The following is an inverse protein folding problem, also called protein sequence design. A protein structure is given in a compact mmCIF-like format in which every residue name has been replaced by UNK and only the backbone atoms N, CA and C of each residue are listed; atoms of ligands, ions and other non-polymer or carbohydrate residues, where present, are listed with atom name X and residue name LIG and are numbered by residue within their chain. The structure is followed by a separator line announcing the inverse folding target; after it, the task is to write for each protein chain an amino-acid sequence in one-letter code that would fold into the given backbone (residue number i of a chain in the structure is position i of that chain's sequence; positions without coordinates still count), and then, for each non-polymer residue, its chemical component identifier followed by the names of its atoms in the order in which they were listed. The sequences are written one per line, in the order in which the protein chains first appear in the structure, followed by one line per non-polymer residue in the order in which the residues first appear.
data_IF_619536201728
#
_entry.id   IF_619536201728
#
_cell.length_a   1.000
_cell.length_b   1.000
_cell.length_c   1.000
_cell.angle_alpha   90.00
_cell.angle_beta   90.00
_cell.angle_gamma   90.00
#
_symmetry.space_group_name_H-M   'P 1'
#
loop_
_entity.id
_entity.type
_entity.pdbx_description
1 polymer ?
#
# COMPACT_ATOMS: atom_id res chain seq x y z
N UNK A 1 10.60 0.58 -5.23
CA UNK A 1 9.43 -0.18 -4.69
C UNK A 1 8.75 -1.63 -4.53
N UNK A 2 8.17 -2.15 -3.99
CA UNK A 2 7.87 -3.42 -4.16
C UNK A 2 6.70 -4.27 -3.32
N UNK A 3 5.42 -4.13 -4.16
CA UNK A 3 4.32 -5.03 -3.98
C UNK A 3 3.42 -6.06 -3.33
N UNK A 4 3.06 -6.03 -1.84
CA UNK A 4 2.67 -7.36 -1.71
C UNK A 4 1.44 -7.54 -1.21
N UNK A 5 0.87 -8.76 -0.94
CA UNK A 5 -0.51 -8.82 -0.34
C UNK A 5 0.50 -8.33 1.19
N UNK A 6 -0.29 -8.10 2.17
CA UNK A 6 -0.39 -7.89 3.68
C UNK A 6 0.09 -8.88 4.30
N UNK A 7 -0.61 -10.15 4.05
CA UNK A 7 -0.23 -11.10 4.46
C UNK A 7 1.02 -11.76 4.81
N UNK A 8 2.06 -11.93 3.97
CA UNK A 8 2.71 -12.17 3.05
C UNK A 8 4.10 -11.47 4.33
N UNK A 9 3.64 -10.51 4.62
CA UNK A 9 5.33 -9.35 5.12
C UNK A 9 6.24 -10.13 6.18
N UNK A 10 5.39 -11.13 6.99
CA UNK A 10 6.36 -11.81 7.67
C UNK A 10 6.99 -12.59 7.69
N UNK A 11 7.02 -13.07 6.14
CA UNK A 11 7.97 -14.23 5.55
C UNK A 11 9.05 -13.91 4.78
N UNK A 12 9.86 -12.70 5.14
CA UNK A 12 10.93 -11.95 4.75
C UNK A 12 11.14 -10.34 4.88
N UNK A 13 10.03 -10.05 4.25
CA UNK A 13 10.26 -8.38 4.08
C UNK A 13 10.28 -7.44 4.75
N UNK A 14 10.02 -8.50 6.01
CA UNK A 14 9.41 -7.59 7.72
C UNK A 14 10.95 -7.31 8.33
N UNK A 15 11.55 -8.35 7.34
CA UNK A 15 13.19 -8.27 8.50
C UNK A 15 13.72 -6.81 7.47
N UNK A 16 13.58 -6.43 6.90
CA UNK A 16 14.33 -5.22 5.69
C UNK A 16 13.52 -3.91 6.01
N UNK A 17 12.62 -3.80 7.53
CA UNK A 17 12.06 -2.73 8.17
C UNK A 17 12.98 -2.23 8.19
N UNK A 18 12.87 -0.70 8.82
CA UNK A 18 13.62 0.04 9.38
C UNK A 18 13.02 1.43 9.34
N UNK A 19 13.65 2.31 10.50
CA UNK A 19 13.18 3.87 10.20
C UNK A 19 13.22 4.94 9.04
N UNK A 20 14.56 4.07 7.78
CA UNK A 20 13.87 4.84 6.59
C UNK A 20 12.87 4.68 5.51
N UNK A 21 12.43 3.26 6.06
CA UNK A 21 11.20 2.38 5.25
C UNK A 21 10.01 3.70 4.75
N UNK A 22 9.31 4.02 4.24
CA UNK A 22 8.07 4.02 4.07
C UNK A 22 6.64 2.74 3.36
N UNK A 23 5.75 2.25 4.10
CA UNK A 23 5.05 1.54 3.60
C UNK A 23 3.78 2.33 2.93
N UNK A 24 3.36 2.07 1.96
CA UNK A 24 1.83 2.22 1.81
C UNK A 24 1.11 1.02 2.06
N UNK A 25 -0.15 1.39 2.86
CA UNK A 25 -1.18 0.14 2.47
C UNK A 25 -2.71 0.40 2.22
N UNK A 26 -3.03 -0.17 1.44
CA UNK A 26 -4.68 -0.22 0.99
C UNK A 26 -5.40 -0.81 2.24
N UNK A 27 -5.81 -0.39 2.96
CA UNK A 27 -6.80 -0.89 4.35
C UNK A 27 -7.92 -1.20 3.25
N UNK A 28 -8.52 -2.60 3.25
CA UNK A 28 -9.66 -2.78 3.02
C UNK A 28 -10.65 -2.61 4.22
N UNK A 29 -12.35 -2.55 3.65
CA UNK A 29 -13.46 -1.93 4.74
C UNK A 29 -13.19 -3.02 5.54
N UNK A 30 -13.44 -2.48 6.82
CA UNK A 30 -13.78 -2.89 7.79
C UNK A 30 -14.78 -4.36 7.70
N UNK A 31 -15.76 -4.01 6.75
CA UNK A 31 -16.96 -5.66 6.60
C UNK A 31 -16.01 -6.68 6.59
N UNK A 32 -15.04 -6.50 5.44
CA UNK A 32 -13.90 -7.32 4.71
C UNK A 32 -13.39 -7.96 6.12
N UNK A 33 -13.22 -8.56 7.10
CA UNK A 33 -13.05 -8.71 8.18
C UNK A 33 -11.89 -9.14 8.90
N UNK A 34 -11.49 -10.39 7.72
CA UNK A 34 -10.36 -10.89 7.76
C UNK A 34 -9.30 -10.59 7.08
N UNK A 35 -9.46 -9.77 6.00
CA UNK A 35 -8.55 -9.16 5.06
C UNK A 35 -7.97 -7.80 5.89
N UNK A 36 -9.40 -7.39 6.79
CA UNK A 36 -8.59 -6.17 7.35
C UNK A 36 -8.16 -6.59 8.54
N UNK A 37 -8.44 -7.60 9.10
CA UNK A 37 -7.65 -7.71 10.25
C UNK A 37 -5.92 -8.24 10.41
N UNK A 38 -5.72 -8.91 8.97
CA UNK A 38 -4.34 -9.24 8.13
C UNK A 38 -4.01 -7.88 8.33
N UNK A 39 -4.35 -6.82 7.29
CA UNK A 39 -3.61 -5.29 7.43
C UNK A 39 -3.78 -4.99 8.25
N UNK A 40 -4.31 -4.73 9.28
CA UNK A 40 -3.81 -3.87 10.56
C UNK A 40 -2.68 -4.75 11.55
N UNK A 41 -2.66 -6.36 11.75
CA UNK A 41 -1.67 -6.88 12.07
C UNK A 41 -0.15 -6.43 11.31
N UNK A 42 -0.36 -6.56 10.13
CA UNK A 42 0.75 -6.24 9.24
C UNK A 42 1.11 -4.62 9.36
N UNK A 43 0.49 -3.68 9.27
CA UNK A 43 0.72 -2.36 10.19
C UNK A 43 1.14 -2.35 11.83
N UNK A 44 0.81 -3.06 12.16
CA UNK A 44 1.36 -2.93 13.86
C UNK A 44 2.71 -3.47 13.75
N UNK A 45 2.89 -4.93 13.07
CA UNK A 45 4.07 -5.04 12.44
C UNK A 45 5.51 -4.13 12.16
N UNK A 46 4.92 -3.75 11.34
CA UNK A 46 5.64 -2.54 10.43
C UNK A 46 6.37 -1.50 11.76
N UNK A 47 4.75 -0.52 12.43
CA UNK A 47 5.11 0.05 13.64
C UNK A 47 5.70 -0.64 14.36
N UNK A 48 5.78 -1.44 15.06
CA UNK A 48 6.98 -1.73 15.96
C UNK A 48 8.52 -1.84 15.29
N UNK A 49 8.55 -1.85 14.31
CA UNK A 49 10.02 -2.15 13.61
C UNK A 49 10.66 -0.80 13.41
N UNK A 50 9.54 0.66 13.78
CA UNK A 50 9.71 2.18 13.55
C UNK A 50 9.61 2.39 11.99
N UNK A 51 8.96 1.91 11.04
CA UNK A 51 8.91 2.08 9.39
C UNK A 51 7.73 2.99 9.67
N UNK A 52 7.78 4.35 8.54
CA UNK A 52 6.72 5.60 8.35
C UNK A 52 5.66 4.63 7.36
N UNK A 53 4.55 4.88 7.94
CA UNK A 53 3.02 4.04 7.54
C UNK A 53 2.21 4.93 7.13
N UNK A 54 2.17 5.08 5.45
CA UNK A 54 1.08 5.92 5.00
C UNK A 54 0.25 5.32 4.58
N UNK A 55 -0.82 5.54 4.40
CA UNK A 55 -2.41 4.74 3.91
C UNK A 55 -3.70 5.36 3.20
N UNK A 56 -4.20 4.63 2.65
CA UNK A 56 -5.55 5.02 2.22
C UNK A 56 -6.81 3.82 3.40
N UNK A 57 -7.85 4.36 4.05
CA UNK A 57 -8.53 3.78 4.30
C UNK A 57 -9.96 4.34 4.41
N UNK A 58 -10.73 3.96 4.91
CA UNK A 58 -12.37 4.25 4.10
C UNK A 58 -12.94 4.44 5.90
N UNK A 59 -13.78 5.73 5.66
CA UNK A 59 -14.39 6.13 6.48
C UNK A 59 -15.28 5.60 7.56
N UNK A 60 -14.79 5.42 8.85
CA UNK A 60 -15.64 4.56 9.65
C UNK A 60 -14.26 3.70 10.75
N UNK A 61 -13.26 3.65 9.76
CA UNK A 61 -11.92 2.51 9.83
C UNK A 61 -11.22 3.75 11.13
N UNK A 62 -11.78 3.75 12.62
CA UNK A 62 -10.59 4.70 13.53
C UNK A 62 -9.76 3.88 13.87
N UNK A 63 -9.83 2.50 13.69
CA UNK A 63 -8.22 1.50 14.35
C UNK A 63 -7.03 1.52 13.22
N UNK A 64 -7.25 1.65 11.50
CA UNK A 64 -6.97 2.30 10.54
C UNK A 64 -6.10 3.85 10.96
N UNK A 65 -6.95 4.83 11.13
CA UNK A 65 -6.63 6.03 11.45
C UNK A 65 -5.24 6.22 12.25
N UNK A 66 -5.98 5.64 13.43
CA UNK A 66 -4.98 5.89 14.69
C UNK A 66 -3.52 5.18 14.63
N UNK A 67 -3.76 4.13 13.63
CA UNK A 67 -1.90 3.63 13.49
C UNK A 67 -1.09 3.91 12.27
N UNK A 68 -1.67 4.67 11.19
CA UNK A 68 -0.99 4.93 10.14
C UNK A 68 -0.56 6.69 10.80
N UNK A 69 0.39 7.18 10.11
CA UNK A 69 1.44 7.90 10.20
C UNK A 69 0.39 9.36 9.20
N UNK A 70 0.70 8.75 7.92
CA UNK A 70 -0.04 9.84 6.95
C UNK A 70 -1.12 8.85 6.41
N UNK A 71 -2.56 9.30 6.89
CA UNK A 71 -3.95 8.74 6.47
C UNK A 71 -4.32 9.47 5.51
N UNK A 72 -4.88 9.03 3.86
CA UNK A 72 -6.34 9.46 3.44
C UNK A 72 -7.52 8.06 4.17
N UNK A 73 -8.41 9.32 4.43
CA UNK A 73 -9.99 8.53 4.29
C UNK A 73 -10.66 8.75 2.80
N UNK A 74 -11.24 7.39 2.65
CA UNK A 74 -11.89 7.63 1.70
C UNK A 74 -13.94 7.71 1.84
N UNK A 75 -14.39 7.76 1.11
CA UNK A 75 -15.81 7.78 1.24
C UNK A 75 -15.96 5.94 1.48
N UNK A 76 -17.49 5.55 1.90
CA UNK A 76 -17.86 4.59 2.26
C UNK A 76 -18.25 3.73 1.04
N UNK A 77 -17.72 3.12 0.84
CA UNK A 77 -18.14 2.26 -0.61
C UNK A 77 -18.71 0.67 -0.34
N UNK A 78 -18.93 0.03 -1.08
CA UNK A 78 -19.21 -1.56 -0.96
C UNK A 78 -18.26 -2.34 -0.76
N UNK A 79 -17.84 -3.32 -0.33
CA UNK A 79 -16.37 -4.24 -0.39
C UNK A 79 -16.07 -4.41 -1.55
N UNK A 80 -17.58 -5.09 -2.43
CA UNK A 80 -17.02 -5.32 -3.69
C UNK A 80 -16.66 -4.32 -4.73
N UNK A 81 -16.55 -2.99 -4.46
CA UNK A 81 -15.90 -2.03 -5.18
C UNK A 81 -14.87 -1.49 -4.41
N UNK A 82 -14.92 -1.67 -3.72
CA UNK A 82 -13.34 -1.02 -2.62
C UNK A 82 -12.15 -1.19 -3.00
N UNK A 83 -11.89 -2.79 -3.67
CA UNK A 83 -10.72 -3.13 -4.88
C UNK A 83 -10.33 -2.08 -5.82
N UNK A 84 -11.65 -1.40 -6.60
CA UNK A 84 -11.42 -1.06 -7.72
C UNK A 84 -11.20 0.42 -7.22
N UNK A 85 -11.58 1.66 -6.29
CA UNK A 85 -11.64 2.46 -6.03
C UNK A 85 -9.89 2.25 -5.21
N UNK A 86 -9.41 1.87 -4.75
CA UNK A 86 -8.05 1.75 -4.20
C UNK A 86 -7.24 1.41 -5.32
N UNK A 87 -7.29 0.50 -5.93
CA UNK A 87 -6.55 0.61 -7.94
C UNK A 87 -6.42 1.65 -7.87
N UNK A 88 -7.63 2.27 -8.58
CA UNK A 88 -7.31 3.58 -8.72
C UNK A 88 -6.38 4.85 -8.62
N UNK A 89 -6.51 4.84 -7.43
CA UNK A 89 -6.12 5.47 -6.12
C UNK A 89 -4.27 5.24 -6.61
N UNK A 90 -3.97 3.69 -6.56
CA UNK A 90 -2.97 3.22 -6.43
C UNK A 90 -2.08 3.82 -8.01
N UNK A 91 -2.85 3.56 -8.79
CA UNK A 91 -2.10 3.87 -10.15
C UNK A 91 -2.09 5.91 -10.21
N UNK A 92 -3.06 6.42 -9.97
CA UNK A 92 -2.42 8.09 -9.81
C UNK A 92 -1.54 7.94 -8.79
N UNK A 93 -1.09 7.86 -7.38
CA UNK A 93 -0.33 7.87 -7.09
C UNK A 93 1.35 7.26 -7.51
N UNK A 94 1.30 6.60 -8.26
CA UNK A 94 2.32 5.56 -9.42
C UNK A 94 2.64 6.90 -10.60
N UNK A 95 1.43 7.09 -11.13
CA UNK A 95 1.57 8.20 -12.31
C UNK A 95 2.26 9.07 -11.78
N UNK A 96 1.85 10.42 -10.49
CA UNK A 96 2.30 11.48 -10.08
C UNK A 96 3.53 11.63 -9.40
N UNK A 97 3.76 10.05 -9.17
CA UNK A 97 5.16 10.06 -8.50
C UNK A 97 6.60 9.84 -9.50
N UNK A 98 5.88 9.36 -10.89
CA UNK A 98 6.69 8.53 -11.70
C UNK A 98 7.08 11.03 -12.85
N UNK A 99 5.84 11.57 -12.66
CA UNK A 99 6.29 13.09 -13.17
C UNK A 99 7.06 13.79 -12.44
N UNK A 100 6.95 13.34 -11.02
CA UNK A 100 7.73 13.91 -9.60
C UNK A 100 8.89 13.74 -9.88
N UNK A 101 9.49 12.87 -10.50
CA UNK A 101 10.68 12.16 -11.03
C UNK A 101 11.56 12.11 -12.39
N UNK A 102 10.73 12.87 -13.38
CA UNK A 102 10.54 12.64 -14.14
C UNK A 102 10.76 11.34 -14.62
N UNK A 103 10.46 10.24 -14.38
CA UNK A 103 10.52 8.81 -15.17
C UNK A 103 9.79 8.85 -16.57
N UNK A 104 10.12 8.07 -17.67
CA UNK A 104 9.42 7.46 -18.53
C UNK A 104 8.19 6.57 -17.78
N UNK A 105 6.73 6.93 -18.03
CA UNK A 105 5.53 6.49 -17.64
C UNK A 105 5.22 5.37 -18.50
N UNK A 106 5.47 5.30 -19.81
CA UNK A 106 5.47 4.14 -20.85
C UNK A 106 6.43 3.31 -20.81
N UNK A 107 7.50 3.57 -20.68
CA UNK A 107 8.83 2.99 -20.79
C UNK A 107 9.55 2.93 -19.55
N UNK A 108 9.58 2.51 -18.15
CA UNK A 108 9.79 2.27 -17.34
C UNK A 108 11.58 1.67 -17.54
N UNK A 109 12.55 2.51 -17.28
CA UNK A 109 14.04 2.51 -17.41
C UNK A 109 14.62 0.87 -17.29
N UNK A 110 14.08 -0.06 -16.07
CA UNK A 110 14.38 -0.99 -15.57
C UNK A 110 13.39 -2.09 -16.06
N UNK A 111 12.18 -2.01 -16.56
CA UNK A 111 11.25 -2.75 -17.02
C UNK A 111 11.33 -3.45 -18.28
N UNK A 112 11.09 -3.71 -18.76
CA UNK A 112 10.39 -4.15 -20.34
C UNK A 112 9.73 -5.38 -20.48
N UNK A 113 8.66 -5.12 -21.29
CA UNK A 113 7.33 -6.53 -21.81
C UNK A 113 8.07 -7.58 -22.59
N UNK A 114 9.53 -7.20 -23.22
CA UNK A 114 9.99 -8.97 -23.57
C UNK A 114 11.01 -8.83 -22.76
N UNK A 115 11.44 -9.28 -22.22
CA UNK A 115 12.94 -9.37 -22.33
C UNK A 115 13.98 -9.97 -23.21
N UNK A 116 14.24 -10.01 -24.36
CA UNK A 116 15.33 -10.40 -25.03
C UNK A 116 16.77 -10.35 -24.81
N UNK A 117 17.04 -11.32 -24.37
CA UNK A 117 18.64 -11.65 -23.97
C UNK A 117 18.97 -12.05 -25.37
N UNK A 118 19.48 -11.14 -25.15
CA UNK A 118 21.02 -11.77 -26.78
C UNK A 118 21.98 -11.66 -26.21
#
# INVERSE_FOLDING_TARGET
AEGMPAGFLKHGTLSMIEESVHSLFFVPPPAEVDLHNRTIIAIEEIKTRGGTLVGLYFEGDSQAKSLLDHAVELPPVSSLIAPFVQMILAQMFAYYTALDLKRNIDKPRNLAKSVTVG
#
